data_IF_647988728608
#
_entry.id   IF_647988728608
#
_cell.length_a   1.000
_cell.length_b   1.000
_cell.length_c   1.000
_cell.angle_alpha   90.00
_cell.angle_beta   90.00
_cell.angle_gamma   90.00
#
_symmetry.space_group_name_H-M   'P 1'
#
loop_
_entity.id
_entity.type
_entity.pdbx_description
1 polymer ?
#
# COMPACT_ATOMS: atom_id res chain seq x y z
N UNK A 1 -11.58 9.09 -8.60
CA UNK A 1 -10.03 9.77 -8.51
C UNK A 1 -8.84 9.12 -9.12
N UNK A 2 -9.00 7.42 -9.14
CA UNK A 2 -8.37 6.62 -10.04
C UNK A 2 -8.46 6.58 -11.38
N UNK A 3 -10.23 7.15 -11.67
CA UNK A 3 -10.85 7.05 -12.95
C UNK A 3 -10.82 5.74 -14.01
N UNK A 4 -10.56 5.97 -15.18
CA UNK A 4 -10.28 4.65 -15.88
C UNK A 4 -8.48 4.63 -16.12
N UNK A 5 -8.08 4.66 -15.54
CA UNK A 5 -6.22 4.53 -15.99
C UNK A 5 -5.56 3.25 -15.34
N UNK A 6 -5.59 2.71 -16.00
CA UNK A 6 -5.11 1.26 -16.33
C UNK A 6 -3.98 1.10 -15.21
N UNK A 7 -3.35 1.82 -15.30
CA UNK A 7 -1.86 1.72 -14.57
C UNK A 7 -1.61 3.15 -13.41
N UNK A 8 -2.41 3.40 -12.13
CA UNK A 8 -2.04 4.42 -11.67
C UNK A 8 -1.07 4.06 -10.88
N UNK A 9 -0.29 5.09 -10.58
CA UNK A 9 0.93 5.05 -9.67
C UNK A 9 0.52 5.02 -7.89
N UNK A 10 0.86 4.06 -7.58
CA UNK A 10 0.61 4.36 -5.94
C UNK A 10 1.81 4.35 -5.33
N UNK A 11 1.49 4.63 -3.99
CA UNK A 11 2.84 4.58 -3.17
C UNK A 11 2.88 4.23 -1.66
N UNK A 12 3.30 3.46 -1.18
CA UNK A 12 3.13 2.47 -0.31
C UNK A 12 4.10 3.33 0.76
N UNK A 13 3.38 3.36 2.03
CA UNK A 13 4.04 3.90 2.90
C UNK A 13 4.34 3.56 4.40
N UNK A 14 5.48 3.02 5.20
CA UNK A 14 5.07 2.57 6.65
C UNK A 14 5.72 4.13 7.39
N UNK A 15 5.26 4.58 8.25
CA UNK A 15 4.80 5.37 9.04
C UNK A 15 4.45 5.26 11.04
N UNK A 16 5.81 5.69 11.28
CA UNK A 16 5.51 5.58 12.79
C UNK A 16 4.39 6.50 13.69
N UNK A 17 3.67 6.16 14.24
CA UNK A 17 2.60 6.86 15.08
C UNK A 17 2.81 6.98 16.64
N UNK A 18 3.39 7.92 17.34
CA UNK A 18 4.19 7.32 18.53
C UNK A 18 2.68 8.49 19.58
N UNK A 19 2.75 7.29 20.06
CA UNK A 19 1.68 7.19 21.80
C UNK A 19 2.31 6.53 22.50
N UNK A 20 1.16 5.86 23.92
CA UNK A 20 1.69 5.26 24.52
C UNK A 20 2.26 4.03 24.68
N UNK A 21 2.09 3.23 23.23
CA UNK A 21 2.93 2.37 22.20
C UNK A 21 2.99 3.18 21.18
N UNK A 22 4.31 2.30 20.63
CA UNK A 22 4.24 2.58 19.03
C UNK A 22 3.52 2.01 17.88
N UNK A 23 2.73 2.58 16.98
CA UNK A 23 1.94 1.92 15.72
C UNK A 23 2.86 2.32 15.07
N UNK A 24 2.29 1.54 13.54
CA UNK A 24 3.08 1.78 12.03
C UNK A 24 1.77 1.71 11.62
N UNK A 25 1.89 3.19 11.08
CA UNK A 25 0.46 3.08 9.93
C UNK A 25 1.31 2.68 8.60
N UNK A 26 -0.11 1.86 7.71
CA UNK A 26 0.87 1.44 6.95
C UNK A 26 0.10 1.82 5.34
N UNK A 27 0.22 2.56 4.44
CA UNK A 27 -0.70 3.84 3.86
C UNK A 27 -0.67 3.10 1.89
N UNK A 28 -1.66 3.45 1.58
CA UNK A 28 -1.30 3.86 -0.04
C UNK A 28 -2.41 5.03 -0.29
N UNK A 29 -1.43 5.81 -0.90
CA UNK A 29 -1.71 6.64 -1.79
C UNK A 29 -1.14 7.63 -2.98
N UNK A 30 -1.87 8.09 -3.95
CA UNK A 30 -1.47 8.27 -5.12
C UNK A 30 -0.92 9.71 -5.08
N UNK A 31 -0.43 9.87 -5.91
CA UNK A 31 0.56 11.02 -6.54
C UNK A 31 -0.30 12.25 -7.53
N UNK A 32 -0.43 13.27 -7.31
CA UNK A 32 -2.28 14.31 -7.62
C UNK A 32 -1.21 15.48 -7.76
N UNK A 33 -0.75 16.75 -9.07
CA UNK A 33 -0.29 18.08 -8.90
C UNK A 33 0.26 18.36 -7.90
N UNK A 34 1.32 17.41 -7.36
CA UNK A 34 2.42 17.85 -5.92
C UNK A 34 2.12 17.83 -4.71
N UNK A 35 0.76 17.13 -4.55
CA UNK A 35 0.54 16.85 -3.00
C UNK A 35 0.32 14.73 -3.70
N UNK A 36 -0.02 14.56 -2.80
CA UNK A 36 -0.42 12.74 -2.38
C UNK A 36 -1.57 12.94 -1.83
N UNK A 37 -2.42 12.12 -1.88
CA UNK A 37 -3.95 11.67 -1.17
C UNK A 37 -3.46 10.39 -1.18
N UNK A 38 -3.80 10.38 0.37
CA UNK A 38 -4.38 8.86 0.57
C UNK A 38 -5.33 8.21 0.16
N UNK A 39 -5.43 6.75 -0.28
CA UNK A 39 -6.58 6.28 -0.94
C UNK A 39 -7.01 5.02 0.36
N UNK A 40 -6.16 4.67 1.20
CA UNK A 40 -6.31 3.58 1.72
C UNK A 40 -5.27 3.78 3.13
N UNK A 41 -5.66 3.15 4.47
CA UNK A 41 -4.56 3.30 5.51
C UNK A 41 -4.70 2.39 6.53
N UNK A 42 -3.70 1.87 6.98
CA UNK A 42 -4.69 0.61 8.70
C UNK A 42 -3.25 1.10 9.19
N UNK A 43 -3.82 0.65 10.77
CA UNK A 43 -2.96 0.41 11.91
C UNK A 43 -2.45 -0.40 12.08
N UNK A 44 -1.22 -1.10 12.66
CA UNK A 44 -0.72 -2.24 13.54
C UNK A 44 -0.26 -1.61 14.60
N UNK A 45 0.71 -2.16 15.79
CA UNK A 45 1.83 -2.40 16.49
C UNK A 45 2.95 -2.79 15.98
N UNK A 46 3.42 -1.91 16.41
CA UNK A 46 5.31 -2.09 15.64
C UNK A 46 5.75 -3.41 15.45
N UNK A 47 5.21 -4.27 16.26
CA UNK A 47 5.53 -5.71 15.80
C UNK A 47 4.98 -6.21 14.75
N UNK A 48 4.75 -5.66 14.57
CA UNK A 48 3.96 -6.25 12.86
C UNK A 48 4.11 -4.81 11.38
N UNK A 49 5.35 -4.25 11.79
CA UNK A 49 6.35 -3.68 10.47
C UNK A 49 6.48 -4.55 9.82
N UNK A 50 6.83 -4.43 8.63
CA UNK A 50 7.15 -5.50 7.13
C UNK A 50 6.48 -7.00 7.11
N UNK A 51 5.36 -7.00 7.98
CA UNK A 51 4.81 -8.76 8.38
C UNK A 51 4.10 -8.90 6.97
N UNK A 52 4.73 -9.75 6.46
CA UNK A 52 4.23 -10.41 5.01
C UNK A 52 2.39 -10.97 5.54
N UNK A 53 2.15 -11.32 5.99
CA UNK A 53 0.73 -11.66 6.45
C UNK A 53 -0.36 -10.29 6.37
N UNK A 54 0.28 -9.19 7.27
CA UNK A 54 -0.18 -7.89 6.88
C UNK A 54 -0.16 -7.32 5.85
N UNK A 55 1.12 -7.33 4.90
CA UNK A 55 1.23 -6.78 3.58
C UNK A 55 -0.25 -7.68 2.81
N UNK A 56 -0.16 -8.90 2.36
CA UNK A 56 -1.11 -10.17 1.94
C UNK A 56 -2.95 -9.04 2.14
N UNK A 57 -2.91 -9.18 3.39
CA UNK A 57 -4.29 -8.31 3.57
C UNK A 57 -4.57 -7.29 3.10
N UNK A 58 -4.16 -6.50 3.50
CA UNK A 58 -3.77 -5.24 2.93
C UNK A 58 -3.86 -5.20 1.62
N UNK A 59 -3.11 -5.66 0.95
CA UNK A 59 -3.33 -5.64 -0.87
C UNK A 59 -4.34 -6.43 -1.22
N UNK A 60 -5.28 -7.45 -0.66
CA UNK A 60 -6.36 -8.01 -0.45
C UNK A 60 -7.44 -6.57 -0.70
N UNK A 61 -7.21 -5.93 0.35
CA UNK A 61 -8.62 -4.57 0.99
C UNK A 61 -8.18 -3.80 0.02
N UNK A 62 -6.63 -3.97 -0.89
CA UNK A 62 -6.92 -2.53 -1.76
C UNK A 62 -7.40 -2.96 -3.07
N UNK A 63 -6.93 -4.38 -3.55
CA UNK A 63 -7.66 -4.73 -4.64
C UNK A 63 -9.04 -4.67 -4.57
N UNK A 64 -10.01 -4.63 -3.43
CA UNK A 64 -11.20 -5.24 -3.53
C UNK A 64 -11.78 -3.04 -3.53
N UNK A 65 -10.88 -2.66 -3.20
CA UNK A 65 -11.11 -0.73 -3.35
C UNK A 65 -11.27 -0.65 -4.80
N UNK A 66 -10.50 -1.57 -5.67
CA UNK A 66 -9.41 -0.70 -6.76
C UNK A 66 -10.41 -1.32 -8.43
N UNK A 67 -11.02 0.28 -8.79
CA UNK A 67 -11.79 -0.05 -9.99
C UNK A 67 -11.37 -1.72 -10.73
N UNK A 68 -12.45 -2.37 -11.58
CA UNK A 68 -12.36 -3.50 -12.31
C UNK A 68 -11.10 -3.22 -13.22
N UNK A 69 -10.23 -3.83 -13.45
CA UNK A 69 -9.25 -4.09 -14.32
C UNK A 69 -8.05 -3.22 -14.29
N UNK A 70 -8.18 -2.93 -12.97
CA UNK A 70 -6.72 -1.87 -12.75
C UNK A 70 -5.65 -3.02 -12.01
N UNK A 71 -4.70 -1.96 -12.85
CA UNK A 71 -2.84 -2.81 -12.61
C UNK A 71 -2.16 -1.73 -12.12
N UNK A 72 -2.49 -1.41 -10.90
CA UNK A 72 -1.68 -0.08 -10.21
C UNK A 72 0.28 -0.66 -10.78
N UNK A 73 0.85 0.62 -10.27
CA UNK A 73 2.50 0.46 -10.23
C UNK A 73 2.47 0.24 -8.95
N UNK A 74 2.66 0.10 -8.08
CA UNK A 74 2.82 0.10 -6.64
C UNK A 74 4.49 0.75 -6.19
N UNK A 75 4.98 1.85 -6.15
CA UNK A 75 6.15 2.33 -5.30
C UNK A 75 6.24 2.23 -4.05
N UNK A 76 7.44 1.65 -3.65
CA UNK A 76 7.66 1.22 -2.41
C UNK A 76 8.64 1.76 -1.61
N UNK A 77 9.37 1.55 -0.83
CA UNK A 77 10.48 1.93 0.01
C UNK A 77 11.13 0.72 0.29
N UNK A 78 12.60 0.88 0.88
CA UNK A 78 13.44 -0.11 0.64
C UNK A 78 13.01 -1.07 1.92
N UNK A 79 12.30 -0.65 2.67
CA UNK A 79 11.87 -2.10 3.50
C UNK A 79 10.82 -2.79 3.33
N UNK A 80 10.04 -2.40 2.75
CA UNK A 80 9.47 -3.62 1.75
C UNK A 80 10.68 -4.79 1.31
N UNK A 81 10.21 -6.00 1.45
CA UNK A 81 11.05 -7.22 1.27
C UNK A 81 10.39 -8.07 0.04
N UNK A 82 10.95 -8.77 -0.67
CA UNK A 82 10.64 -9.73 -1.48
C UNK A 82 9.15 -10.48 -1.86
N UNK A 83 8.79 -10.84 -0.86
CA UNK A 83 7.36 -11.46 -0.70
C UNK A 83 6.36 -10.47 -1.00
N UNK A 84 6.32 -8.67 -0.71
CA UNK A 84 5.71 -8.08 -1.44
C UNK A 84 5.75 -7.76 -2.29
N UNK A 85 6.75 -7.82 -3.29
CA UNK A 85 7.07 -7.88 -4.30
C UNK A 85 6.38 -9.00 -5.45
N UNK A 86 6.44 -9.80 -5.04
CA UNK A 86 5.79 -11.38 -5.37
C UNK A 86 4.24 -10.94 -5.28
N UNK A 87 3.43 -11.24 -4.06
CA UNK A 87 2.47 -11.05 -3.56
C UNK A 87 1.40 -9.98 -4.80
N UNK A 88 2.72 -8.58 -5.05
CA UNK A 88 2.22 -7.54 -6.21
C UNK A 88 1.86 -8.33 -7.91
N UNK A 89 3.12 -8.46 -8.21
CA UNK A 89 2.87 -9.65 -9.50
C UNK A 89 2.10 -10.67 -9.40
N UNK A 90 1.85 -11.41 -8.35
CA UNK A 90 0.76 -12.32 -8.06
C UNK A 90 -0.63 -12.08 -8.48
N UNK A 91 -1.13 -10.50 -8.72
CA UNK A 91 -2.25 -10.09 -8.62
C UNK A 91 -2.08 -9.49 -10.36
N UNK A 92 -0.63 -9.46 -10.87
CA UNK A 92 -0.75 -9.07 -12.10
C UNK A 92 -0.59 -7.14 -12.38
N UNK A 93 0.02 -7.17 -10.71
CA UNK A 93 0.21 -5.67 -11.10
C UNK A 93 1.52 -5.14 -11.16
N UNK A 94 2.23 -4.08 -10.56
CA UNK A 94 4.09 -4.15 -11.32
C UNK A 94 4.41 -3.22 -9.83
#
# INVERSE_FOLDING_TARGET
LIGQQKHPVLIADWSPLPGNEIFQLLRISIPMGGRSLTLYETYFKEKKLNNTQVHDTFLDELDDLLPEGCQPIILSDAIFKTPWFKTIEAKGWY
#
